data_IF_642570920903
#
_entry.id   IF_642570920903
#
_cell.length_a   1.000
_cell.length_b   1.000
_cell.length_c   1.000
_cell.angle_alpha   90.00
_cell.angle_beta   90.00
_cell.angle_gamma   90.00
#
_symmetry.space_group_name_H-M   'P 1'
#
loop_
_entity.id
_entity.type
_entity.pdbx_description
1 polymer ?
#
# COMPACT_ATOMS: atom_id res chain seq x y z
N UNK A 1 12.26 -13.69 3.30
CA UNK A 1 12.70 -12.34 3.82
C UNK A 1 12.38 -11.33 2.12
N UNK A 2 11.75 -11.05 1.59
CA UNK A 2 11.00 -9.87 0.78
C UNK A 2 9.86 -9.34 1.16
N UNK A 3 8.89 -10.33 1.82
CA UNK A 3 7.87 -9.50 2.31
C UNK A 3 8.47 -9.03 4.02
N UNK A 4 9.22 -9.72 4.54
CA UNK A 4 9.78 -8.71 5.39
C UNK A 4 10.52 -7.61 5.38
N UNK A 5 11.48 -7.23 4.21
CA UNK A 5 12.08 -6.13 3.46
C UNK A 5 10.78 -5.27 3.41
N UNK A 6 10.14 -5.70 2.52
CA UNK A 6 8.78 -4.98 1.77
C UNK A 6 7.96 -4.12 2.72
N UNK A 7 7.90 -4.82 3.88
CA UNK A 7 6.85 -4.65 5.58
C UNK A 7 7.78 -3.52 6.48
N UNK A 8 9.11 -3.78 6.17
CA UNK A 8 9.76 -2.68 7.18
C UNK A 8 9.46 -0.95 6.82
N UNK A 9 9.38 -0.07 7.90
CA UNK A 9 8.88 1.14 7.90
C UNK A 9 9.40 1.86 9.31
N UNK A 10 9.84 3.45 9.25
CA UNK A 10 9.94 3.72 10.29
C UNK A 10 9.43 3.97 11.22
N UNK A 11 8.33 4.09 10.88
CA UNK A 11 7.04 4.57 12.14
C UNK A 11 6.44 2.50 12.25
N UNK A 12 7.59 1.43 12.60
CA UNK A 12 6.81 0.10 12.49
C UNK A 12 7.92 -0.18 13.18
N UNK A 13 8.07 -0.68 14.31
CA UNK A 13 9.04 -1.26 15.11
C UNK A 13 9.13 -2.74 14.83
N UNK A 14 10.34 -2.54 14.92
CA UNK A 14 11.15 -3.95 14.94
C UNK A 14 10.92 -5.17 15.85
N UNK A 15 10.82 -6.64 15.34
CA UNK A 15 10.93 -7.58 16.59
C UNK A 15 11.59 -7.09 18.17
N UNK A 16 12.28 -6.43 17.45
CA UNK A 16 13.04 -5.43 19.15
C UNK A 16 12.80 -4.42 19.81
N UNK A 17 11.50 -3.94 19.15
CA UNK A 17 10.63 -2.68 19.57
C UNK A 17 11.48 -1.64 19.48
N UNK A 18 12.35 -1.44 18.43
CA UNK A 18 13.18 -0.36 17.69
C UNK A 18 12.88 0.10 16.72
N UNK A 19 12.94 1.29 16.61
CA UNK A 19 12.49 2.51 15.23
C UNK A 19 13.64 2.33 14.78
N UNK A 20 13.83 2.09 13.56
CA UNK A 20 15.06 2.13 12.55
C UNK A 20 14.48 3.03 11.49
N UNK A 21 15.43 3.78 11.13
CA UNK A 21 15.51 4.83 10.23
C UNK A 21 15.63 4.07 9.09
N UNK A 22 15.28 4.48 7.59
CA UNK A 22 14.52 3.49 6.30
C UNK A 22 16.25 3.36 5.51
N UNK A 23 17.61 4.56 6.24
CA UNK A 23 18.73 4.00 5.29
C UNK A 23 19.02 2.52 6.19
N UNK A 24 18.74 2.86 7.32
CA UNK A 24 19.44 1.38 8.32
C UNK A 24 18.58 0.03 7.73
N UNK A 25 17.46 0.23 8.04
CA UNK A 25 15.99 -0.46 6.74
C UNK A 25 17.02 -1.31 6.00
N UNK A 26 17.31 -0.61 4.40
CA UNK A 26 17.36 -0.91 3.94
C UNK A 26 18.77 -1.58 4.02
N UNK A 27 19.59 -1.35 4.48
CA UNK A 27 21.15 -1.64 4.73
C UNK A 27 21.27 -2.96 5.29
N UNK A 28 20.09 -3.44 6.34
CA UNK A 28 20.21 -4.05 6.86
C UNK A 28 19.51 -5.47 6.03
N UNK A 29 18.26 -5.44 5.16
CA UNK A 29 17.73 -5.70 4.30
C UNK A 29 19.03 -6.26 2.89
N UNK A 30 19.43 -5.46 2.57
CA UNK A 30 20.46 -5.54 1.96
C UNK A 30 21.54 -6.77 1.90
N UNK A 31 22.16 -6.58 3.30
CA UNK A 31 23.41 -7.28 4.64
C UNK A 31 22.64 -9.04 4.20
N UNK A 32 21.27 -9.02 4.87
CA UNK A 32 20.55 -9.90 5.04
C UNK A 32 20.15 -11.21 3.70
N UNK A 33 20.10 -10.51 2.55
CA UNK A 33 19.71 -11.10 1.26
C UNK A 33 21.23 -11.73 0.62
N UNK A 34 22.07 -10.46 0.88
CA UNK A 34 23.82 -10.73 0.20
C UNK A 34 23.94 -11.90 0.69
N UNK A 35 24.04 -11.76 2.81
CA UNK A 35 24.71 -13.09 3.27
C UNK A 35 24.05 -14.57 2.83
N UNK A 36 22.58 -14.06 2.55
CA UNK A 36 21.48 -15.56 2.09
C UNK A 36 22.36 -16.13 1.00
N UNK A 37 22.84 -15.18 -0.16
CA UNK A 37 23.08 -15.50 -1.75
C UNK A 37 24.83 -16.21 -1.35
N UNK A 38 25.54 -15.44 -0.78
CA UNK A 38 26.48 -15.57 -0.68
C UNK A 38 26.53 -17.56 0.26
N UNK A 39 26.50 -17.77 1.61
CA UNK A 39 26.01 -18.74 1.78
C UNK A 39 25.43 -20.03 1.45
N UNK A 40 24.51 -19.92 0.31
CA UNK A 40 24.14 -20.49 -0.75
C UNK A 40 24.64 -20.70 -2.29
N UNK A 41 26.08 -20.20 -2.19
CA UNK A 41 26.41 -19.80 -3.69
C UNK A 41 25.62 -19.21 -4.80
N UNK A 42 24.45 -18.54 -4.31
CA UNK A 42 24.23 -18.17 -5.43
C UNK A 42 24.07 -16.67 -6.37
N UNK A 43 25.37 -16.73 -6.80
CA UNK A 43 25.93 -15.45 -6.92
C UNK A 43 25.27 -14.68 -8.36
N UNK A 44 24.49 -15.69 -9.09
CA UNK A 44 23.56 -14.76 -9.94
C UNK A 44 22.31 -14.25 -9.45
N UNK A 45 21.94 -14.92 -8.94
CA UNK A 45 20.25 -14.77 -7.97
C UNK A 45 20.94 -12.93 -7.74
N UNK A 46 22.14 -12.97 -6.71
CA UNK A 46 22.49 -11.81 -6.19
C UNK A 46 22.58 -10.76 -6.91
N UNK A 47 23.31 -11.08 -7.84
CA UNK A 47 22.94 -10.11 -9.58
C UNK A 47 22.00 -9.33 -9.50
N UNK A 48 21.10 -10.38 -9.76
CA UNK A 48 19.74 -10.10 -10.66
C UNK A 48 19.04 -9.16 -9.05
N UNK A 49 19.25 -9.48 -7.67
CA UNK A 49 18.48 -9.14 -6.52
C UNK A 49 19.22 -7.58 -6.48
N UNK A 50 20.64 -7.26 -6.82
CA UNK A 50 21.16 -6.52 -6.87
C UNK A 50 20.27 -5.21 -7.49
N UNK A 51 20.22 -5.58 -9.00
CA UNK A 51 20.30 -5.03 -9.90
C UNK A 51 18.73 -4.23 -9.72
N UNK A 52 17.71 -5.42 -9.63
CA UNK A 52 16.72 -5.15 -9.91
C UNK A 52 15.67 -4.77 -8.70
N UNK A 53 16.12 -5.15 -7.14
CA UNK A 53 15.33 -4.60 -6.21
C UNK A 53 16.34 -4.13 -4.95
N UNK A 54 17.23 -4.36 -4.77
CA UNK A 54 18.32 -3.52 -3.78
C UNK A 54 18.87 -2.62 -4.03
N UNK A 55 19.26 -1.96 -4.90
CA UNK A 55 20.28 -1.06 -5.59
C UNK A 55 19.23 0.14 -5.00
N UNK A 56 19.75 1.07 -4.68
CA UNK A 56 18.77 2.64 -3.97
C UNK A 56 17.97 2.94 -5.26
N UNK A 57 18.26 3.42 -6.24
CA UNK A 57 17.37 3.98 -7.52
C UNK A 57 15.92 2.48 -7.61
N UNK A 58 16.20 1.35 -7.37
CA UNK A 58 15.34 0.72 -7.26
C UNK A 58 14.68 -0.31 -5.95
N UNK A 59 15.10 0.06 -5.12
CA UNK A 59 14.54 0.17 -3.41
C UNK A 59 13.25 1.31 -3.41
N UNK A 60 13.75 2.19 -3.92
CA UNK A 60 12.52 3.30 -4.14
C UNK A 60 11.28 3.13 -4.69
N UNK A 61 11.22 1.74 -5.75
CA UNK A 61 10.13 1.31 -6.24
C UNK A 61 9.13 0.21 -5.55
N UNK A 62 9.40 -0.09 -4.71
CA UNK A 62 8.88 -1.09 -3.96
C UNK A 62 8.98 -1.36 -2.38
N UNK A 63 10.06 -0.46 -1.73
CA UNK A 63 9.98 -0.69 -0.05
C UNK A 63 9.42 0.33 0.34
N UNK A 64 8.56 -0.12 1.80
CA UNK A 64 7.34 0.85 2.26
C UNK A 64 8.43 1.89 2.82
N UNK A 65 9.56 1.39 3.39
CA UNK A 65 10.97 2.36 4.06
C UNK A 65 11.28 3.64 3.50
N UNK A 66 11.22 3.36 1.79
CA UNK A 66 11.73 4.42 0.91
C UNK A 66 11.06 6.06 1.04
N UNK A 67 9.51 5.77 2.33
CA UNK A 67 8.75 7.03 2.39
C UNK A 67 9.01 7.15 3.66
N UNK A 68 9.75 7.71 3.75
CA UNK A 68 9.52 7.55 5.81
C UNK A 68 9.01 8.22 6.37
N UNK A 69 8.26 9.02 5.78
CA UNK A 69 7.46 10.16 6.27
C UNK A 69 5.76 9.44 6.14
N UNK A 70 5.70 8.97 5.68
CA UNK A 70 4.29 8.67 5.27
C UNK A 70 3.91 6.66 5.03
N UNK A 71 3.10 6.75 5.41
CA UNK A 71 2.72 5.24 5.54
C UNK A 71 1.59 4.88 4.57
N UNK A 72 1.76 3.99 3.34
CA UNK A 72 0.81 3.47 2.76
C UNK A 72 0.12 2.06 3.24
N UNK A 73 -1.61 3.23 3.69
CA UNK A 73 -2.41 2.53 4.32
C UNK A 73 -3.03 1.47 3.41
N UNK A 74 -2.36 1.19 2.10
CA UNK A 74 -3.39 0.03 0.95
C UNK A 74 -2.32 0.03 0.31
N UNK A 75 -2.14 -1.31 -0.20
CA UNK A 75 -0.88 -2.10 -1.10
C UNK A 75 -1.41 -1.38 -2.63
N UNK A 76 -0.64 -0.74 -3.51
CA UNK A 76 -1.17 0.13 -4.74
C UNK A 76 -2.03 -1.29 -5.39
N UNK A 77 -0.95 -2.78 -5.46
CA UNK A 77 -1.84 -3.81 -6.15
C UNK A 77 -3.49 -4.14 -5.26
N UNK A 78 -3.62 -3.58 -4.54
CA UNK A 78 -5.39 -3.00 -4.41
C UNK A 78 -6.34 -2.66 -4.74
N UNK A 79 -5.68 -1.78 -4.86
CA UNK A 79 -6.34 0.03 -5.97
C UNK A 79 -6.34 -0.47 -6.80
N UNK A 80 -5.05 -0.67 -7.75
CA UNK A 80 -5.46 -1.67 -9.09
C UNK A 80 -6.05 -3.00 -9.57
N UNK A 81 -6.04 -3.82 -8.47
CA UNK A 81 -7.65 -4.85 -8.54
C UNK A 81 -8.51 -4.12 -8.48
N UNK A 82 -8.99 -3.87 -7.38
CA UNK A 82 -10.60 -2.88 -6.74
C UNK A 82 -10.92 -2.26 -7.86
N UNK A 83 -9.73 -1.76 -8.51
CA UNK A 83 -10.21 -0.80 -9.92
C UNK A 83 -10.91 -1.57 -11.43
N UNK A 84 -9.77 -2.63 -11.34
CA UNK A 84 -10.20 -3.30 -12.73
C UNK A 84 -10.96 -4.50 -12.05
N UNK A 85 -11.80 -4.79 -11.44
CA UNK A 85 -13.27 -5.45 -10.50
C UNK A 85 -14.70 -4.95 -10.47
N UNK A 86 -14.41 -3.28 -10.79
CA UNK A 86 -15.04 -2.42 -10.83
C UNK A 86 -15.77 -2.54 -12.37
N UNK A 87 -14.51 -2.10 -13.21
CA UNK A 87 -14.57 -2.52 -14.76
C UNK A 87 -15.12 -3.50 -15.89
N UNK A 88 -14.48 -4.56 -15.18
CA UNK A 88 -15.01 -6.08 -15.09
C UNK A 88 -16.45 -6.02 -15.49
N UNK A 89 -17.06 -5.79 -13.90
CA UNK A 89 -18.24 -5.95 -13.24
C UNK A 89 -19.10 -5.03 -14.30
N UNK A 90 -18.93 -3.56 -13.90
CA UNK A 90 -20.03 -2.74 -14.65
C UNK A 90 -19.39 -2.13 -16.13
N UNK A 91 -18.91 -2.35 -16.95
CA UNK A 91 -18.09 -2.31 -17.67
C UNK A 91 -18.15 -3.38 -19.15
N UNK A 92 -17.61 -4.08 -18.37
CA UNK A 92 -17.10 -5.30 -19.45
C UNK A 92 -17.50 -6.66 -19.28
N UNK A 93 -19.06 -6.72 -18.50
CA UNK A 93 -19.60 -7.98 -18.42
C UNK A 93 -20.24 -8.95 -19.59
N UNK A 94 -19.97 -8.16 -20.54
CA UNK A 94 -20.76 -9.00 -22.25
C UNK A 94 -18.99 -9.40 -23.21
N UNK A 95 -18.03 -8.60 -22.77
CA UNK A 95 -17.33 -8.82 -23.57
C UNK A 95 -16.20 -10.26 -23.49
N UNK A 96 -16.31 -10.79 -23.97
CA UNK A 96 -15.16 -12.16 -23.89
C UNK A 96 -14.01 -11.63 -24.51
N UNK A 97 -12.75 -11.68 -23.38
CA UNK A 97 -11.37 -10.85 -23.57
C UNK A 97 -11.01 -9.68 -24.51
N UNK A 98 -11.60 -8.46 -24.31
CA UNK A 98 -11.48 -7.31 -24.26
C UNK A 98 -10.34 -6.86 -24.81
N UNK A 99 -10.15 -6.58 -26.12
CA UNK A 99 -8.81 -5.75 -26.55
C UNK A 99 -8.59 -4.47 -25.73
N UNK A 100 -7.46 -4.20 -25.36
CA UNK A 100 -6.90 -2.89 -24.54
C UNK A 100 -7.29 -1.74 -25.07
N UNK A 101 -7.44 -1.82 -26.60
CA UNK A 101 -8.03 -0.11 -27.41
C UNK A 101 -9.46 -0.38 -27.05
N UNK A 102 -10.87 -1.43 -26.57
CA UNK A 102 -11.84 -1.11 -26.19
C UNK A 102 -11.91 -0.84 -24.68
N UNK A 103 -11.05 -1.13 -23.55
CA UNK A 103 -10.62 -1.56 -22.69
C UNK A 103 -10.31 0.55 -22.35
N UNK A 104 -9.48 1.27 -23.24
CA UNK A 104 -9.18 2.20 -22.75
C UNK A 104 -9.94 3.47 -23.25
N UNK A 105 -11.08 2.64 -24.63
CA UNK A 105 -11.89 3.98 -24.86
C UNK A 105 -13.05 4.04 -23.83
N UNK A 106 -13.64 2.87 -23.18
CA UNK A 106 -14.21 2.69 -21.74
C UNK A 106 -13.89 3.54 -21.27
N UNK A 107 -12.21 3.76 -20.43
CA UNK A 107 -12.14 4.34 -19.42
C UNK A 107 -12.05 6.07 -19.85
N UNK A 108 -11.56 6.08 -21.34
CA UNK A 108 -11.41 7.46 -21.38
C UNK A 108 -13.12 8.46 -21.41
N UNK A 109 -14.05 7.39 -21.98
CA UNK A 109 -15.45 8.07 -22.76
C UNK A 109 -16.17 8.17 -21.46
N UNK A 110 -16.39 6.69 -20.33
CA UNK A 110 -17.30 6.28 -19.41
C UNK A 110 -17.01 6.50 -18.23
N UNK A 111 -15.93 5.82 -18.12
CA UNK A 111 -15.40 5.74 -16.50
C UNK A 111 -14.79 6.99 -15.70
N UNK A 112 -13.92 7.39 -16.66
CA UNK A 112 -13.84 8.77 -16.12
C UNK A 112 -14.43 10.02 -16.04
N UNK A 113 -15.30 10.38 -17.04
CA UNK A 113 -16.60 11.05 -16.57
C UNK A 113 -17.63 11.26 -15.54
N UNK A 114 -17.45 9.81 -15.31
CA UNK A 114 -18.53 8.90 -14.20
C UNK A 114 -17.81 9.52 -12.54
N UNK A 115 -16.57 9.60 -12.87
CA UNK A 115 -16.33 9.63 -11.11
C UNK A 115 -15.87 10.82 -11.20
N UNK A 116 -15.81 11.71 -12.25
CA UNK A 116 -15.51 13.63 -11.61
C UNK A 116 -16.59 13.91 -11.68
N UNK A 117 -17.76 13.20 -12.04
CA UNK A 117 -19.28 13.49 -12.08
C UNK A 117 -19.54 13.50 -10.51
N UNK A 118 -19.11 12.18 -10.22
CA UNK A 118 -19.31 11.31 -8.79
C UNK A 118 -18.72 12.29 -7.49
N UNK A 119 -17.36 13.00 -7.79
CA UNK A 119 -16.59 13.36 -6.87
C UNK A 119 -16.77 15.16 -7.31
N UNK A 120 -17.26 15.67 -8.20
CA UNK A 120 -18.16 17.09 -7.55
C UNK A 120 -19.50 16.76 -7.10
N UNK A 121 -20.10 15.77 -6.76
CA UNK A 121 -21.26 15.79 -6.26
C UNK A 121 -20.73 15.36 -4.69
N UNK A 122 -19.74 14.68 -4.37
CA UNK A 122 -19.03 14.87 -3.02
C UNK A 122 -18.88 16.59 -2.78
N UNK A 123 -17.92 17.31 -3.34
CA UNK A 123 -17.52 18.18 -3.29
C UNK A 123 -18.61 19.80 -3.29
N UNK A 124 -19.33 19.32 -3.71
CA UNK A 124 -20.73 19.96 -3.38
C UNK A 124 -21.53 19.64 -2.39
N UNK A 125 -21.42 18.80 -1.65
CA UNK A 125 -22.24 18.31 -0.46
C UNK A 125 -23.23 17.90 -1.01
N UNK A 126 -23.65 17.51 -2.43
CA UNK A 126 -24.84 16.67 -2.82
C UNK A 126 -25.25 15.52 -2.41
N UNK A 127 -24.25 14.54 -2.33
CA UNK A 127 -24.19 13.06 -2.01
C UNK A 127 -22.71 13.06 -1.24
N UNK A 128 -22.93 11.73 -0.33
CA UNK A 128 -22.28 11.76 0.53
C UNK A 128 -21.42 10.14 0.40
N UNK A 129 -20.17 10.04 1.02
CA UNK A 129 -19.46 8.80 0.20
C UNK A 129 -20.07 7.93 1.07
N UNK A 130 -20.16 6.63 0.56
CA UNK A 130 -21.14 5.69 0.86
C UNK A 130 -20.50 5.00 2.86
N UNK A 131 -19.37 4.74 2.64
CA UNK A 131 -18.61 4.70 3.73
C UNK A 131 -18.60 5.39 4.56
N UNK A 132 -18.98 6.82 4.95
CA UNK A 132 -19.49 7.42 5.95
C UNK A 132 -20.46 7.31 6.80
N UNK A 133 -21.47 6.69 6.49
CA UNK A 133 -22.50 6.03 7.65
C UNK A 133 -21.88 5.20 8.58
N UNK A 134 -20.84 4.31 8.06
CA UNK A 134 -20.86 3.04 8.57
C UNK A 134 -19.30 3.51 9.50
N UNK A 135 -18.11 4.67 9.55
CA UNK A 135 -16.94 5.19 9.63
C UNK A 135 -18.11 5.92 10.98
N UNK A 136 -18.82 6.94 10.68
CA UNK A 136 -19.62 7.26 11.86
C UNK A 136 -20.47 6.54 12.64
N UNK A 137 -20.43 5.60 12.37
CA UNK A 137 -21.49 4.78 13.51
C UNK A 137 -20.03 3.67 14.38
N UNK A 138 -19.06 3.77 13.86
CA UNK A 138 -17.68 2.73 13.99
C UNK A 138 -17.32 3.38 15.18
N UNK A 139 -17.24 5.22 14.78
CA UNK A 139 -16.26 5.85 15.56
C UNK A 139 -17.20 6.33 16.53
N UNK A 140 -18.41 6.40 16.74
CA UNK A 140 -19.03 7.03 17.81
C UNK A 140 -19.56 5.68 19.23
N UNK A 141 -19.30 4.54 18.27
CA UNK A 141 -19.13 2.85 19.55
C UNK A 141 -17.51 3.26 20.14
N UNK A 142 -16.71 3.84 19.30
CA UNK A 142 -15.13 3.37 19.91
C UNK A 142 -15.02 4.31 20.34
N UNK A 143 -15.60 5.69 20.26
CA UNK A 143 -15.64 6.68 21.43
C UNK A 143 -16.03 6.87 23.07
N UNK A 144 -17.17 5.72 23.03
CA UNK A 144 -17.56 5.61 24.17
C UNK A 144 -17.03 4.17 24.93
N UNK A 145 -15.74 3.89 24.08
CA UNK A 145 -14.83 2.90 25.12
C UNK A 145 -13.83 3.20 25.76
N UNK A 146 -13.70 3.34 26.89
CA UNK A 146 -12.80 3.52 27.26
C UNK A 146 -11.30 2.73 27.04
N UNK A 147 -10.35 3.85 26.82
CA UNK A 147 -8.74 3.04 26.55
C UNK A 147 -8.58 2.01 27.42
N UNK A 148 -8.38 0.73 27.61
CA UNK A 148 -7.91 -0.06 28.21
C UNK A 148 -6.81 0.20 28.45
N UNK A 149 -6.44 0.16 30.27
CA UNK A 149 -5.25 0.42 30.76
C UNK A 149 -4.02 -0.41 30.88
N UNK A 150 -4.74 -1.45 29.89
CA UNK A 150 -3.31 -2.47 29.75
C UNK A 150 -2.28 -2.39 28.30
N UNK A 151 -2.75 -1.39 27.72
CA UNK A 151 -2.14 -1.41 26.33
C UNK A 151 -1.48 -0.16 26.17
N UNK A 152 -0.92 0.22 26.48
CA UNK A 152 0.18 1.31 25.82
C UNK A 152 0.37 1.90 24.44
N UNK A 153 -0.16 1.58 23.64
CA UNK A 153 -0.16 1.72 22.55
C UNK A 153 1.00 2.60 22.15
N UNK A 154 1.49 1.61 20.74
CA UNK A 154 3.01 2.83 20.33
C UNK A 154 2.43 4.28 19.76
N UNK A 155 1.19 4.09 19.39
CA UNK A 155 0.67 5.33 18.90
C UNK A 155 0.40 6.50 20.43
N UNK A 156 0.24 6.27 20.96
CA UNK A 156 -0.55 7.41 22.04
C UNK A 156 0.94 8.34 21.80
N UNK A 157 0.29 9.92 21.57
CA UNK A 157 1.23 10.82 21.40
C UNK A 157 2.01 11.33 22.86
N UNK A 158 1.75 10.34 23.79
CA UNK A 158 2.85 10.64 25.44
C UNK A 158 4.09 10.11 25.30
N UNK A 159 4.93 10.37 24.92
CA UNK A 159 5.99 10.00 24.53
C UNK A 159 6.73 11.46 23.88
#
# INVERSE_FOLDING_TARGET
LFVKHYHQHPFIPSSQNEFLSAQVIQKIAVEEMYLLCYKHNLIHLWAYLWANWYQDEMWILWACSASPDEICIFKTTMFTESHWKVIKRDYLPKFFRPGLDLVAYIMITRLIPHNEMMLKKYNSGRQEPSWRKDLKHNWKQLSKKEPSQTSNYLTDSER
#
